data_IF_931328600700
#
_entry.id   IF_931328600700
#
_cell.length_a   1.000
_cell.length_b   1.000
_cell.length_c   1.000
_cell.angle_alpha   90.00
_cell.angle_beta   90.00
_cell.angle_gamma   90.00
#
_symmetry.space_group_name_H-M   'P 1'
#
loop_
_entity.id
_entity.type
_entity.pdbx_description
1 polymer ?
#
# COMPACT_ATOMS: atom_id res chain seq x y z
N UNK A 1 9.60 -16.15 -35.93
CA UNK A 1 8.50 -16.76 -35.46
C UNK A 1 8.16 -16.58 -34.04
N UNK A 2 8.07 -17.64 -32.65
CA UNK A 2 6.91 -17.36 -32.09
C UNK A 2 7.09 -16.60 -30.52
N UNK A 3 7.95 -16.00 -30.27
CA UNK A 3 8.69 -14.63 -29.61
C UNK A 3 7.13 -13.58 -29.69
N UNK A 4 6.68 -13.19 -30.73
CA UNK A 4 5.90 -12.47 -30.34
C UNK A 4 4.54 -13.09 -30.17
N UNK A 5 4.20 -13.98 -29.50
CA UNK A 5 2.69 -14.36 -28.99
C UNK A 5 2.87 -13.96 -27.58
N UNK A 6 4.14 -14.41 -26.74
CA UNK A 6 4.22 -14.15 -25.43
C UNK A 6 3.78 -13.18 -24.85
N UNK A 7 4.33 -11.40 -25.84
CA UNK A 7 3.97 -9.95 -25.37
C UNK A 7 2.20 -10.23 -25.26
N UNK A 8 2.04 -10.40 -26.22
CA UNK A 8 0.08 -10.22 -26.08
C UNK A 8 -0.19 -10.70 -24.79
N UNK A 9 0.04 -11.88 -24.62
CA UNK A 9 -0.02 -12.45 -23.49
C UNK A 9 -0.20 -11.53 -22.18
N UNK A 10 0.99 -11.00 -22.39
CA UNK A 10 1.35 -10.53 -20.58
C UNK A 10 -0.12 -8.96 -20.46
N UNK A 11 0.08 -8.52 -22.16
CA UNK A 11 -0.63 -7.25 -22.06
C UNK A 11 -1.57 -7.84 -21.34
N UNK A 12 -2.77 -9.10 -21.72
CA UNK A 12 -4.27 -9.59 -21.57
C UNK A 12 -4.69 -9.39 -20.19
N UNK A 13 -3.17 -9.90 -19.57
CA UNK A 13 -3.24 -10.16 -18.01
C UNK A 13 -3.68 -10.04 -16.95
N UNK A 14 -3.64 -8.29 -17.12
CA UNK A 14 -3.36 -7.48 -16.44
C UNK A 14 -4.80 -7.16 -15.61
N UNK A 15 -5.79 -7.51 -16.11
CA UNK A 15 -7.16 -6.45 -15.75
C UNK A 15 -7.99 -7.36 -14.66
N UNK A 16 -8.18 -8.13 -14.67
CA UNK A 16 -8.93 -9.03 -14.01
C UNK A 16 -8.21 -9.45 -12.79
N UNK A 17 -7.00 -9.77 -12.24
CA UNK A 17 -6.28 -10.04 -10.90
C UNK A 17 -6.48 -8.86 -10.10
N UNK A 18 -5.89 -7.79 -10.78
CA UNK A 18 -5.42 -6.21 -9.99
C UNK A 18 -7.05 -5.51 -9.64
N UNK A 19 -8.02 -5.70 -10.45
CA UNK A 19 -9.30 -5.51 -9.77
C UNK A 19 -9.88 -6.61 -8.41
N UNK A 20 -9.71 -7.73 -8.82
CA UNK A 20 -10.14 -8.69 -7.73
C UNK A 20 -9.23 -8.71 -6.63
N UNK A 21 -7.98 -8.21 -6.99
CA UNK A 21 -6.81 -7.99 -5.54
C UNK A 21 -7.43 -6.52 -5.04
N UNK A 22 -7.87 -5.34 -5.27
CA UNK A 22 -8.18 -4.33 -4.69
C UNK A 22 -9.29 -4.27 -4.18
N UNK A 23 -10.27 -5.34 -4.50
CA UNK A 23 -11.45 -5.39 -3.61
C UNK A 23 -11.10 -5.72 -2.15
N UNK A 24 -9.94 -6.92 -2.00
CA UNK A 24 -9.59 -7.36 -0.94
C UNK A 24 -9.38 -6.25 0.36
N UNK A 25 -8.66 -4.95 -0.40
CA UNK A 25 -8.55 -3.94 0.87
C UNK A 25 -9.57 -3.19 0.72
N UNK A 26 -10.75 -3.35 0.68
CA UNK A 26 -11.69 -2.92 0.90
C UNK A 26 -12.06 -2.35 2.20
N UNK A 27 -12.47 -1.22 2.80
CA UNK A 27 -13.03 -1.15 3.84
C UNK A 27 -12.00 -0.11 5.29
N UNK A 28 -12.00 -0.06 6.22
CA UNK A 28 -11.25 0.59 7.35
C UNK A 28 -10.35 -0.18 7.69
N UNK A 29 -8.95 0.47 7.90
CA UNK A 29 -7.74 -0.44 8.36
C UNK A 29 -7.46 0.57 9.69
N UNK A 30 -7.21 0.09 10.68
CA UNK A 30 -6.69 0.60 12.16
C UNK A 30 -5.14 0.16 11.85
N UNK A 31 -4.55 1.03 11.98
CA UNK A 31 -2.77 0.85 12.29
C UNK A 31 -2.56 0.36 13.81
N UNK A 32 -2.02 -0.86 13.59
CA UNK A 32 -1.47 -1.47 15.14
C UNK A 32 0.17 -1.11 15.34
N UNK A 33 0.95 -0.89 14.34
CA UNK A 33 2.41 -0.65 14.41
C UNK A 33 2.81 0.11 13.72
N UNK A 34 4.00 0.54 13.47
CA UNK A 34 4.60 1.61 12.08
C UNK A 34 6.03 1.87 12.66
N UNK A 35 7.13 1.69 11.89
CA UNK A 35 8.29 2.33 12.11
C UNK A 35 8.34 3.33 10.57
N UNK A 36 9.02 4.24 10.97
CA UNK A 36 8.69 5.29 9.64
C UNK A 36 10.43 5.68 10.22
N UNK A 37 11.02 5.82 9.05
CA UNK A 37 12.59 6.56 9.06
C UNK A 37 13.10 5.65 10.25
N UNK A 38 13.58 4.37 10.48
CA UNK A 38 14.07 3.96 11.57
C UNK A 38 13.34 4.20 13.19
N UNK A 39 11.99 4.73 13.13
CA UNK A 39 11.53 5.17 14.27
C UNK A 39 10.41 4.59 14.63
N UNK A 40 10.24 3.68 15.61
CA UNK A 40 8.60 3.36 16.12
C UNK A 40 8.17 4.49 16.95
N UNK A 41 6.72 4.26 16.47
CA UNK A 41 6.01 5.61 16.39
C UNK A 41 5.14 5.16 17.51
N UNK A 42 4.61 5.92 18.42
CA UNK A 42 4.25 6.22 19.79
C UNK A 42 3.13 5.52 19.87
N UNK A 43 2.12 5.29 20.79
CA UNK A 43 0.91 4.54 20.85
C UNK A 43 -0.05 5.17 20.45
N UNK A 44 0.44 6.80 20.96
CA UNK A 44 -0.56 7.86 20.77
C UNK A 44 -1.00 8.17 19.27
N UNK A 45 0.27 7.83 18.24
CA UNK A 45 0.12 8.04 16.97
C UNK A 45 -0.19 6.89 16.67
N UNK A 46 -0.59 5.67 16.69
CA UNK A 46 -1.37 4.54 15.86
C UNK A 46 -2.39 4.64 16.60
N UNK A 47 -2.98 5.04 17.36
CA UNK A 47 -4.51 4.92 17.59
C UNK A 47 -4.87 6.00 17.10
N UNK A 48 -4.64 7.01 16.13
CA UNK A 48 -5.33 8.19 15.53
C UNK A 48 -5.19 7.87 14.19
N UNK A 49 -4.61 6.85 13.47
CA UNK A 49 -4.53 6.84 12.22
C UNK A 49 -5.55 6.03 11.87
N UNK A 50 -5.81 5.60 10.42
CA UNK A 50 -6.85 4.80 9.42
C UNK A 50 -6.51 5.19 8.52
N UNK A 51 -6.78 3.87 7.70
CA UNK A 51 -6.90 3.69 6.37
C UNK A 51 -7.75 3.58 5.77
N UNK A 52 -8.69 3.97 4.97
CA UNK A 52 -9.77 3.84 4.27
C UNK A 52 -9.39 3.59 2.87
N UNK A 53 -9.73 2.18 2.34
CA UNK A 53 -9.98 1.82 1.14
C UNK A 53 -11.63 1.82 0.28
N UNK A 54 -11.31 1.98 -0.86
CA UNK A 54 -12.77 1.69 -1.69
C UNK A 54 -12.52 0.34 -2.32
N UNK A 55 -13.12 -0.36 -3.60
CA UNK A 55 -12.80 -0.95 -4.13
C UNK A 55 -12.13 -1.11 -4.89
N UNK A 56 -11.81 -0.24 -5.81
CA UNK A 56 -11.34 0.75 -6.68
C UNK A 56 -9.68 1.25 -6.70
N UNK A 57 -9.46 0.96 -5.91
CA UNK A 57 -7.70 1.60 -5.50
C UNK A 57 -7.91 3.32 -4.99
N UNK A 58 -8.81 3.53 -4.70
CA UNK A 58 -8.73 4.96 -3.90
C UNK A 58 -9.06 4.87 -2.36
N UNK A 59 -7.68 5.47 -1.68
CA UNK A 59 -7.87 5.66 -0.49
C UNK A 59 -7.58 7.03 0.54
N UNK A 60 -8.05 6.74 1.60
CA UNK A 60 -7.52 7.84 2.09
C UNK A 60 -6.58 7.95 3.67
N UNK A 61 -5.68 8.49 4.13
CA UNK A 61 -5.67 8.47 5.21
C UNK A 61 -5.82 9.41 6.44
N UNK A 62 -6.70 9.34 7.75
CA UNK A 62 -7.12 9.99 8.36
C UNK A 62 -6.15 9.83 9.51
N UNK A 63 -5.37 11.20 10.30
CA UNK A 63 -5.15 11.35 11.68
C UNK A 63 -6.45 11.92 12.91
N UNK A 64 -6.69 11.26 13.68
CA UNK A 64 -8.18 11.49 14.48
C UNK A 64 -8.85 12.36 13.58
N UNK A 65 -9.30 11.72 12.34
CA UNK A 65 -10.50 12.14 11.67
C UNK A 65 -9.84 12.86 10.69
N UNK A 66 -8.79 13.75 10.27
CA UNK A 66 -8.38 14.55 9.85
C UNK A 66 -7.89 13.99 8.75
N UNK A 67 -8.05 13.85 7.41
CA UNK A 67 -7.61 13.69 5.69
C UNK A 67 -6.00 14.28 6.11
N UNK A 68 -5.10 13.63 5.96
CA UNK A 68 -3.45 13.75 6.21
C UNK A 68 -3.36 13.05 4.92
N UNK A 69 -3.64 12.52 4.02
CA UNK A 69 -3.15 11.63 2.84
C UNK A 69 -4.14 11.21 1.81
N UNK A 70 -4.12 11.27 0.58
CA UNK A 70 -5.12 10.75 -0.46
C UNK A 70 -4.58 9.47 -1.42
N UNK A 71 -5.03 9.04 -1.67
CA UNK A 71 -4.11 8.59 -2.89
C UNK A 71 -4.91 7.23 -4.03
N UNK A 72 -4.39 6.85 -5.16
CA UNK A 72 -4.57 5.95 -5.88
C UNK A 72 -3.67 4.80 -6.03
N UNK A 73 -4.04 3.34 -5.63
CA UNK A 73 -3.22 2.50 -5.47
C UNK A 73 -3.64 1.21 -6.57
N UNK A 74 -2.16 1.36 -7.68
CA UNK A 74 -2.30 0.05 -8.35
C UNK A 74 -1.36 -1.02 -7.38
N UNK A 75 -2.10 -2.07 -7.94
CA UNK A 75 -1.50 -3.57 -7.25
C UNK A 75 -0.47 -4.75 -8.36
N UNK A 76 0.46 -5.13 -7.98
CA UNK A 76 0.86 -5.90 -9.13
C UNK A 76 1.12 -7.54 -8.29
N UNK A 77 -0.14 -8.25 -7.57
CA UNK A 77 0.01 -9.88 -6.97
C UNK A 77 0.47 -10.74 -7.54
N UNK A 78 1.19 -10.55 -8.81
CA UNK A 78 1.79 -11.69 -9.12
C UNK A 78 2.91 -11.42 -9.00
N UNK A 79 3.86 -10.63 -7.90
CA UNK A 79 5.17 -10.27 -8.40
C UNK A 79 5.24 -11.31 -6.87
N UNK A 80 6.07 -11.00 -6.16
CA UNK A 80 6.72 -11.88 -5.11
C UNK A 80 7.74 -11.22 -4.32
N UNK A 81 7.49 -10.99 -3.50
CA UNK A 81 6.55 -10.48 -2.85
C UNK A 81 5.62 -9.49 -3.35
N UNK A 82 4.22 -9.60 -3.33
CA UNK A 82 2.93 -8.73 -3.74
C UNK A 82 3.59 -6.92 -3.64
N UNK A 83 3.23 -6.53 -4.47
CA UNK A 83 3.63 -4.92 -4.63
C UNK A 83 2.59 -4.41 -4.58
N UNK A 84 2.62 -3.07 -4.47
CA UNK A 84 1.58 -2.28 -4.73
C UNK A 84 2.05 -0.80 -5.36
N UNK A 85 1.75 0.09 -5.94
CA UNK A 85 2.07 1.29 -5.94
C UNK A 85 1.37 2.48 -5.84
N UNK A 86 0.81 3.62 -4.86
CA UNK A 86 -0.09 4.48 -4.49
C UNK A 86 0.71 5.93 -5.34
N UNK A 87 0.29 6.42 -5.96
CA UNK A 87 0.31 8.00 -5.97
C UNK A 87 -0.33 8.24 -5.24
N UNK A 88 0.04 9.65 -4.58
CA UNK A 88 -0.45 10.83 -3.76
C UNK A 88 -1.42 11.94 -4.11
N UNK A 89 -2.42 12.12 -4.20
CA UNK A 89 -3.58 12.95 -4.81
C UNK A 89 -4.22 14.55 -4.07
N UNK A 90 -3.56 14.59 -2.88
CA UNK A 90 -4.01 15.27 -2.14
C UNK A 90 -3.17 16.38 -2.02
N UNK A 91 -4.05 17.52 -2.32
CA UNK A 91 -3.06 18.96 -2.77
C UNK A 91 -2.03 19.33 -1.46
N UNK A 92 -1.04 19.51 -2.10
CA UNK A 92 0.35 19.66 -1.06
C UNK A 92 1.58 19.51 -2.06
N UNK A 93 2.08 19.47 -1.13
CA UNK A 93 3.94 18.90 -1.02
C UNK A 93 4.11 17.80 -1.82
N UNK A 94 3.22 17.06 -1.91
CA UNK A 94 3.50 15.43 -1.54
C UNK A 94 2.74 15.46 -2.75
N UNK A 95 1.48 16.00 -3.45
CA UNK A 95 0.82 15.60 -4.97
C UNK A 95 1.96 14.85 -5.62
N UNK A 96 1.18 14.21 -6.07
CA UNK A 96 2.00 13.09 -7.48
C UNK A 96 3.30 12.29 -7.32
N UNK A 97 3.42 12.43 -5.79
CA UNK A 97 4.72 11.09 -5.30
C UNK A 97 4.20 9.74 -5.41
N UNK A 98 5.32 9.08 -5.53
CA UNK A 98 4.48 7.93 -5.62
C UNK A 98 5.16 6.70 -4.40
N UNK A 99 4.40 6.37 -3.93
CA UNK A 99 4.40 5.50 -2.58
C UNK A 99 5.10 3.84 -3.00
N UNK A 100 6.01 3.39 -3.21
CA UNK A 100 6.10 1.52 -3.95
C UNK A 100 6.30 0.81 -2.25
N UNK A 101 5.40 -0.16 -2.41
CA UNK A 101 5.25 -1.03 -1.46
C UNK A 101 5.60 -2.50 -1.72
N UNK A 102 5.81 -2.99 -0.77
CA UNK A 102 5.48 -4.72 -0.76
C UNK A 102 4.01 -5.09 0.31
N UNK A 103 3.57 -5.89 -0.07
CA UNK A 103 2.58 -6.00 1.37
C UNK A 103 2.43 -7.54 1.34
N UNK A 104 1.69 -7.72 2.84
CA UNK A 104 0.62 -9.05 2.32
C UNK A 104 -0.25 -8.99 3.11
N UNK A 105 -0.92 -9.83 2.53
CA UNK A 105 -2.75 -9.66 2.89
C UNK A 105 -3.29 -10.42 3.41
N UNK A 106 -3.47 -10.85 4.65
CA UNK A 106 -4.37 -12.13 5.10
C UNK A 106 -5.72 -11.55 5.62
N UNK A 107 -6.60 -11.93 5.36
CA UNK A 107 -7.88 -11.42 5.61
C UNK A 107 -8.17 -9.87 6.28
N UNK A 108 -7.84 -10.12 7.40
CA UNK A 108 -8.25 -8.95 8.08
C UNK A 108 -6.45 -7.97 8.51
N UNK A 109 -5.37 -8.45 8.25
CA UNK A 109 -4.28 -8.21 8.39
C UNK A 109 -3.73 -7.76 7.39
N UNK A 110 -3.13 -6.47 7.24
CA UNK A 110 -2.25 -5.81 6.68
C UNK A 110 -0.45 -5.44 6.46
N UNK A 111 0.22 -6.25 6.35
CA UNK A 111 1.56 -5.76 6.66
C UNK A 111 2.34 -4.91 5.45
N UNK A 112 3.37 -4.25 5.77
CA UNK A 112 3.87 -3.22 4.21
C UNK A 112 4.98 -2.90 4.63
N UNK A 113 6.38 -2.66 3.84
CA UNK A 113 7.20 -2.27 3.69
C UNK A 113 7.12 -1.45 2.67
N UNK A 114 7.50 0.30 2.94
CA UNK A 114 7.17 1.08 2.04
C UNK A 114 8.01 2.17 1.66
N UNK A 115 7.95 2.53 0.66
CA UNK A 115 9.31 4.24 0.51
C UNK A 115 8.00 5.21 -0.42
N UNK A 116 9.02 6.34 -0.36
CA UNK A 116 8.11 7.50 -1.13
C UNK A 116 9.27 7.68 -2.39
N UNK A 117 9.13 7.51 -3.23
CA UNK A 117 10.09 8.09 -4.78
C UNK A 117 11.24 7.34 -4.50
N UNK A 118 11.69 6.65 -4.30
CA UNK A 118 12.90 5.65 -4.25
C UNK A 118 12.16 4.07 -4.85
N UNK A 119 13.91 3.58 -4.87
CA UNK A 119 13.35 1.64 -5.34
C UNK A 119 12.34 0.83 -4.17
N UNK A 120 11.84 0.23 -4.92
CA UNK A 120 11.17 -0.63 -4.08
C UNK A 120 11.47 -1.37 -2.90
N UNK A 121 10.79 -1.86 -1.84
CA UNK A 121 11.87 -2.74 -0.80
C UNK A 121 11.42 -4.14 -1.27
N UNK A 122 12.77 -4.80 -1.22
CA UNK A 122 12.78 -6.32 -1.84
C UNK A 122 12.02 -7.60 -0.87
N UNK A 123 12.32 -7.24 0.25
CA UNK A 123 12.05 -8.26 1.67
C UNK A 123 11.50 -7.57 2.52
N UNK A 124 10.60 -8.36 3.70
CA UNK A 124 9.72 -7.59 4.57
C UNK A 124 11.04 -7.75 5.74
N UNK A 125 11.32 -6.60 6.10
CA UNK A 125 11.73 -6.22 6.92
C UNK A 125 10.76 -5.27 8.50
N UNK A 126 10.33 -5.68 9.50
CA UNK A 126 9.75 -5.52 10.58
C UNK A 126 10.36 -4.03 11.44
N UNK A 127 11.89 -4.42 10.99
CA UNK A 127 12.81 -3.21 11.75
C UNK A 127 14.07 -2.96 10.68
N UNK A 128 12.95 -1.42 10.00
CA UNK A 128 13.96 -1.18 8.52
C UNK A 128 14.72 -0.13 9.56
N UNK A 129 15.93 0.13 8.44
CA UNK A 129 16.46 1.35 9.19
C UNK A 129 16.03 2.57 8.49
N UNK A 130 16.66 3.60 8.02
CA UNK A 130 15.91 4.86 7.79
C UNK A 130 15.52 4.85 5.76
N UNK A 131 14.90 5.24 5.78
CA UNK A 131 14.25 5.47 4.06
C UNK A 131 13.17 4.50 3.79
N UNK A 132 13.07 3.30 4.90
CA UNK A 132 12.05 2.37 4.49
C UNK A 132 11.15 2.14 5.46
N UNK A 133 10.20 2.41 5.39
CA UNK A 133 9.03 2.07 6.68
C UNK A 133 8.34 0.82 6.40
N UNK A 134 7.37 0.58 7.51
CA UNK A 134 7.25 -0.71 7.62
C UNK A 134 5.76 -0.69 8.67
N UNK A 135 5.01 -0.76 8.36
CA UNK A 135 3.43 -0.31 8.87
C UNK A 135 2.49 -2.08 8.90
N UNK A 136 1.68 -1.97 10.15
CA UNK A 136 0.98 -2.98 10.27
C UNK A 136 -0.06 -2.11 10.47
N UNK A 137 -1.70 -3.00 9.87
CA UNK A 137 -2.38 -2.39 9.77
C UNK A 137 -3.87 -4.08 10.32
N UNK A 138 -5.17 -3.58 10.79
CA UNK A 138 -5.74 -4.43 11.26
C UNK A 138 -7.35 -3.28 10.46
N UNK A 139 -8.09 -4.63 9.65
CA UNK A 139 -9.46 -4.32 9.34
C UNK A 139 -10.20 -4.34 10.25
N UNK A 140 -11.42 -3.05 10.67
CA UNK A 140 -12.12 -2.87 11.20
C UNK A 140 -13.20 -2.61 11.24
N UNK A 141 -14.15 -2.68 9.63
CA UNK A 141 -14.51 -2.99 9.06
C UNK A 141 -14.71 -3.02 7.43
N UNK A 142 -15.72 -3.11 6.71
CA UNK A 142 -15.69 -3.17 5.27
C UNK A 142 -16.36 -1.86 4.97
#
# INVERSE_FOLDING_TARGET
MPTLFVLALLATAEGKDDKAELKKFEGTWQLVSEVMDGKEQSADYVKRIRWFFDDKGHWKVEDGGKVIFTGDMKVYPDQKPKAADSTLTKEGDHKGKVVRAIYELDRDALKQNWVVEQARPRAFDPKPGPGINYSVYKRVSK
#
